data_IF_148774435727
#
_entry.id   IF_148774435727
#
_cell.length_a   1.000
_cell.length_b   1.000
_cell.length_c   1.000
_cell.angle_alpha   90.00
_cell.angle_beta   90.00
_cell.angle_gamma   90.00
#
_symmetry.space_group_name_H-M   'P 1'
#
loop_
_entity.id
_entity.type
_entity.pdbx_description
1 polymer ?
#
# COMPACT_ATOMS: atom_id res chain seq x y z
N UNK A 1 -10.30 -2.25 -7.57
CA UNK A 1 -10.09 -0.57 -7.52
C UNK A 1 -9.91 0.39 -8.56
N UNK A 2 -9.20 -0.24 -9.53
CA UNK A 2 -8.87 0.27 -11.26
C UNK A 2 -10.13 0.46 -11.60
N UNK A 3 -10.70 -0.39 -12.11
CA UNK A 3 -12.44 -0.50 -12.32
C UNK A 3 -12.81 0.43 -11.59
N UNK A 4 -13.06 0.77 -10.79
CA UNK A 4 -13.63 2.03 -9.28
C UNK A 4 -12.95 3.28 -9.72
N UNK A 5 -11.53 3.58 -10.07
CA UNK A 5 -11.20 4.92 -10.37
C UNK A 5 -11.13 5.19 -11.68
N UNK A 6 -11.54 3.91 -12.57
CA UNK A 6 -11.81 4.70 -14.27
C UNK A 6 -12.62 4.98 -14.65
N UNK A 7 -12.27 6.51 -15.15
CA UNK A 7 -13.82 7.23 -15.28
C UNK A 7 -14.69 6.44 -16.77
N UNK A 8 -15.16 5.64 -16.84
CA UNK A 8 -15.43 4.85 -17.45
C UNK A 8 -17.31 4.91 -17.50
N UNK A 9 -17.93 4.86 -18.36
CA UNK A 9 -19.28 4.74 -19.14
C UNK A 9 -19.75 3.58 -19.17
N UNK A 10 -18.78 2.43 -19.72
CA UNK A 10 -18.86 1.53 -20.49
C UNK A 10 -18.01 0.54 -20.60
N UNK A 11 -18.13 -1.07 -20.76
CA UNK A 11 -16.99 -1.92 -19.98
C UNK A 11 -15.62 -1.51 -21.66
N UNK A 12 -15.51 -1.18 -22.46
CA UNK A 12 -14.75 -0.84 -23.75
C UNK A 12 -13.80 0.27 -23.26
N UNK A 13 -14.44 1.40 -22.34
CA UNK A 13 -13.76 2.45 -21.59
C UNK A 13 -12.67 1.82 -20.60
N UNK A 14 -13.01 0.83 -20.18
CA UNK A 14 -11.81 0.15 -19.20
C UNK A 14 -10.52 0.11 -19.55
N UNK A 15 -9.29 -0.01 -18.37
CA UNK A 15 -8.46 -0.37 -19.10
C UNK A 15 -8.35 -2.34 -18.99
N UNK A 16 -7.56 -2.67 -19.96
CA UNK A 16 -7.04 -3.76 -20.46
C UNK A 16 -5.82 -4.51 -18.69
N UNK A 17 -6.41 -5.25 -18.26
CA UNK A 17 -5.80 -5.43 -16.89
C UNK A 17 -5.33 -7.30 -17.28
N UNK A 18 -4.36 -7.52 -17.36
CA UNK A 18 -3.38 -8.83 -17.23
C UNK A 18 -3.04 -9.41 -15.52
N UNK A 19 -3.64 -10.50 -14.71
CA UNK A 19 -3.25 -10.74 -13.25
C UNK A 19 -2.45 -11.86 -13.03
N UNK A 20 -1.25 -11.69 -12.88
CA UNK A 20 -0.62 -12.57 -12.82
C UNK A 20 -0.52 -13.19 -11.11
N UNK A 21 -1.59 -13.75 -10.66
CA UNK A 21 -1.93 -14.34 -8.86
C UNK A 21 -0.99 -15.41 -9.10
N UNK A 22 0.13 -15.17 -7.76
CA UNK A 22 1.05 -16.62 -7.50
C UNK A 22 0.56 -16.66 -6.30
N UNK A 23 -0.43 -17.20 -5.32
CA UNK A 23 -0.32 -17.54 -4.02
C UNK A 23 1.11 -18.21 -2.66
N UNK A 24 1.69 -18.86 -4.60
CA UNK A 24 3.18 -19.45 -3.79
C UNK A 24 4.00 -18.65 -3.36
N UNK A 25 4.48 -17.68 -3.83
CA UNK A 25 4.90 -16.38 -3.41
C UNK A 25 5.61 -16.40 -2.15
N UNK A 26 6.86 -16.26 -1.48
CA UNK A 26 7.20 -16.64 -0.33
C UNK A 26 6.68 -15.09 0.83
N UNK A 27 6.20 -15.34 2.16
CA UNK A 27 6.23 -14.20 3.34
C UNK A 27 7.02 -13.22 3.04
N UNK A 28 6.72 -11.88 2.83
CA UNK A 28 7.92 -10.92 2.24
C UNK A 28 8.07 -10.49 3.83
N UNK A 29 7.71 -10.24 4.52
CA UNK A 29 7.42 -10.17 6.29
C UNK A 29 8.74 -11.38 6.81
N UNK A 30 8.26 -12.46 6.76
CA UNK A 30 9.34 -13.48 6.97
C UNK A 30 10.28 -13.93 6.29
N UNK A 31 10.67 -13.29 5.30
CA UNK A 31 11.76 -13.48 4.26
C UNK A 31 13.13 -12.32 5.27
N UNK A 32 12.17 -11.07 5.26
CA UNK A 32 13.00 -9.88 5.76
C UNK A 32 13.29 -10.08 7.42
N UNK A 33 12.35 -10.67 8.03
CA UNK A 33 12.80 -10.11 9.27
C UNK A 33 13.11 -11.88 10.13
N UNK A 34 12.95 -12.93 9.56
CA UNK A 34 12.83 -14.47 10.22
C UNK A 34 14.12 -15.25 9.09
N UNK A 35 14.56 -14.77 8.71
CA UNK A 35 15.08 -15.31 6.96
C UNK A 35 14.38 -16.67 6.43
N UNK A 36 13.26 -15.88 6.00
CA UNK A 36 12.18 -16.87 5.44
C UNK A 36 12.60 -17.31 3.82
N UNK A 37 12.35 -18.10 2.77
CA UNK A 37 12.63 -18.44 1.94
C UNK A 37 12.10 -16.74 1.15
N UNK A 38 13.22 -16.34 -0.09
CA UNK A 38 13.50 -14.99 -0.52
C UNK A 38 12.48 -15.46 -1.83
N UNK A 39 11.26 -14.45 -2.11
CA UNK A 39 10.58 -13.89 -3.16
C UNK A 39 10.86 -13.81 -4.13
N UNK A 40 11.87 -13.30 -4.76
CA UNK A 40 12.63 -12.43 -5.29
C UNK A 40 12.49 -13.24 -6.69
N UNK A 41 12.93 -14.33 -7.09
CA UNK A 41 12.80 -14.93 -8.45
C UNK A 41 11.42 -15.63 -8.59
N UNK A 42 10.46 -15.81 -7.67
CA UNK A 42 9.13 -16.39 -8.00
C UNK A 42 8.11 -14.68 -8.51
N UNK A 43 8.79 -13.37 -7.57
CA UNK A 43 8.36 -12.34 -8.07
C UNK A 43 8.81 -12.10 -9.54
N UNK A 44 10.35 -11.73 -9.76
CA UNK A 44 10.79 -12.21 -11.23
C UNK A 44 9.94 -12.83 -12.24
N UNK A 45 9.49 -13.76 -11.91
CA UNK A 45 8.86 -14.73 -13.02
C UNK A 45 7.90 -14.66 -13.48
N UNK A 46 7.11 -14.00 -12.41
CA UNK A 46 5.27 -13.23 -12.44
C UNK A 46 5.85 -11.68 -13.43
N UNK A 47 6.50 -10.87 -13.14
CA UNK A 47 7.13 -9.91 -13.38
C UNK A 47 7.44 -10.05 -14.95
N UNK A 48 8.14 -11.00 -15.42
CA UNK A 48 8.64 -11.55 -16.78
C UNK A 48 7.52 -11.68 -17.67
N UNK A 49 6.51 -13.04 -17.00
CA UNK A 49 5.11 -12.90 -17.87
C UNK A 49 4.16 -11.88 -17.94
N UNK A 50 4.09 -10.62 -17.43
CA UNK A 50 3.85 -9.46 -17.29
C UNK A 50 3.85 -8.99 -18.79
N UNK A 51 5.20 -8.75 -18.59
CA UNK A 51 6.23 -7.98 -19.61
C UNK A 51 5.88 -8.69 -21.18
N UNK A 52 6.24 -10.20 -21.37
CA UNK A 52 5.73 -11.13 -21.86
C UNK A 52 4.29 -10.97 -22.74
N UNK A 53 3.38 -10.72 -22.03
CA UNK A 53 2.25 -10.48 -22.40
C UNK A 53 1.79 -9.07 -23.15
N UNK A 54 2.96 -8.38 -23.07
CA UNK A 54 2.70 -7.01 -23.46
C UNK A 54 2.25 -6.02 -23.03
N UNK A 55 2.43 -6.10 -21.08
CA UNK A 55 1.83 -5.05 -20.08
C UNK A 55 3.07 -3.73 -20.42
N UNK A 56 1.92 -2.17 -20.42
CA UNK A 56 2.92 -1.31 -20.30
C UNK A 56 3.79 -0.72 -19.17
N UNK A 57 3.29 -1.56 -18.40
CA UNK A 57 3.53 -1.23 -16.58
C UNK A 57 3.34 -2.29 -15.63
N UNK A 58 4.04 -2.39 -14.71
CA UNK A 58 3.60 -3.21 -13.39
C UNK A 58 3.19 -2.69 -12.18
N UNK A 59 1.91 -3.66 -11.45
CA UNK A 59 1.99 -2.72 -10.05
C UNK A 59 1.79 -4.37 -9.13
N UNK A 60 2.34 -4.28 -8.26
CA UNK A 60 2.42 -5.03 -7.09
C UNK A 60 1.69 -4.33 -5.75
N UNK A 61 0.65 -4.84 -5.34
CA UNK A 61 -0.46 -4.64 -4.55
C UNK A 61 -0.17 -5.34 -3.36
N UNK A 62 0.87 -5.12 -2.87
CA UNK A 62 1.63 -5.63 -1.61
C UNK A 62 2.60 -4.47 -0.64
N UNK A 63 2.69 -3.75 0.05
CA UNK A 63 3.77 -3.02 0.64
C UNK A 63 4.97 -3.56 0.99
N UNK A 64 5.26 -4.39 1.29
CA UNK A 64 6.25 -5.62 2.33
C UNK A 64 7.27 -5.66 0.76
N UNK A 65 6.62 -6.12 -0.37
CA UNK A 65 7.11 -6.76 -1.36
C UNK A 65 7.60 -5.65 -2.24
N UNK A 66 7.47 -4.29 -2.15
CA UNK A 66 8.22 -3.22 -2.81
C UNK A 66 9.91 -3.05 -2.47
N UNK A 67 10.50 -4.38 -1.13
CA UNK A 67 11.23 -4.32 -0.74
C UNK A 67 12.41 -4.81 -1.85
N UNK A 68 11.83 -5.69 -2.57
CA UNK A 68 12.34 -6.41 -3.73
C UNK A 68 11.94 -5.64 -5.09
N UNK A 69 11.45 -4.68 -5.13
CA UNK A 69 10.93 -4.49 -6.67
C UNK A 69 12.65 -3.26 -7.32
N UNK A 70 13.13 -3.20 -6.34
CA UNK A 70 14.32 -2.47 -6.95
C UNK A 70 15.14 -3.30 -7.74
N UNK A 71 15.47 -4.72 -7.45
CA UNK A 71 15.94 -5.60 -8.10
C UNK A 71 15.38 -5.86 -9.45
N UNK A 72 13.80 -6.34 -9.67
CA UNK A 72 13.00 -6.34 -10.37
C UNK A 72 13.51 -5.73 -11.59
N UNK A 73 13.03 -4.25 -11.09
CA UNK A 73 13.26 -3.15 -12.22
C UNK A 73 14.70 -3.29 -13.03
N UNK A 74 15.89 -3.49 -12.49
CA UNK A 74 16.97 -3.83 -13.31
C UNK A 74 17.22 -4.60 -14.33
N UNK A 75 15.91 -5.60 -14.11
CA UNK A 75 16.30 -7.03 -15.21
C UNK A 75 15.04 -6.70 -15.74
N UNK A 76 13.97 -5.84 -16.11
CA UNK A 76 12.94 -5.35 -16.69
C UNK A 76 12.61 -4.46 -17.72
N UNK A 77 11.84 -4.29 -18.67
CA UNK A 77 12.45 -3.64 -19.99
C UNK A 77 10.61 -2.49 -19.22
N UNK A 78 10.11 -2.65 -18.52
CA UNK A 78 8.14 -2.49 -18.13
C UNK A 78 8.81 -1.52 -16.65
N UNK A 79 8.35 -0.35 -16.90
CA UNK A 79 8.08 0.18 -15.44
C UNK A 79 7.52 -0.28 -14.01
N UNK A 80 7.57 -0.28 -12.89
CA UNK A 80 7.02 -0.35 -11.64
C UNK A 80 6.33 0.69 -11.32
N UNK A 81 5.08 1.19 -11.06
CA UNK A 81 4.47 1.94 -10.61
C UNK A 81 4.26 1.77 -9.20
N UNK A 82 5.20 2.15 -8.29
CA UNK A 82 5.61 2.60 -7.01
C UNK A 82 4.14 2.58 -6.48
N UNK A 83 3.69 2.10 -5.44
CA UNK A 83 2.64 1.91 -4.38
C UNK A 83 3.01 3.19 -3.35
N UNK A 84 4.42 2.71 -2.51
CA UNK A 84 4.66 4.02 -1.60
C UNK A 84 4.55 5.00 -2.21
N UNK A 85 5.35 5.67 -3.80
CA UNK A 85 5.17 6.94 -4.01
C UNK A 85 3.99 7.49 -3.91
N UNK A 86 2.88 6.63 -4.78
CA UNK A 86 1.74 6.90 -5.24
C UNK A 86 1.13 7.38 -4.16
N UNK A 87 0.94 6.80 -3.05
CA UNK A 87 0.36 7.36 -1.81
C UNK A 87 1.12 8.38 -0.91
N UNK A 88 2.66 8.73 -1.10
CA UNK A 88 2.77 9.85 -0.59
C UNK A 88 2.57 11.24 -1.09
N UNK A 89 2.37 11.03 -2.74
CA UNK A 89 2.06 12.36 -3.61
C UNK A 89 0.61 12.32 -2.98
N UNK A 90 -0.35 11.63 -3.16
CA UNK A 90 -1.37 11.66 -2.49
C UNK A 90 -1.40 12.15 -1.17
N UNK A 91 -1.36 12.25 -0.18
CA UNK A 91 -1.02 12.58 1.24
C UNK A 91 -0.23 14.12 0.98
N UNK A 92 0.28 14.41 0.17
CA UNK A 92 0.87 15.68 0.05
C UNK A 92 0.19 16.60 -0.87
N UNK A 93 -0.89 15.88 -1.97
CA UNK A 93 -1.66 16.19 -2.17
C UNK A 93 -2.98 16.84 -1.72
N UNK A 94 -3.35 15.93 -1.08
CA UNK A 94 -4.51 16.17 0.30
C UNK A 94 -4.14 17.28 1.11
N UNK A 95 -2.78 17.10 1.92
CA UNK A 95 -2.84 17.90 3.43
C UNK A 95 -1.82 18.62 3.32
N UNK A 96 -0.59 18.93 2.42
CA UNK A 96 0.36 20.02 2.16
C UNK A 96 1.58 19.54 2.81
N UNK A 97 2.03 20.51 3.46
CA UNK A 97 3.21 20.45 4.43
C UNK A 97 2.54 20.48 5.86
N UNK A 98 1.54 20.06 5.55
CA UNK A 98 1.16 19.98 7.35
C UNK A 98 0.49 18.07 7.41
N UNK A 99 1.03 17.48 6.71
CA UNK A 99 0.18 16.30 6.77
C UNK A 99 2.29 15.22 8.06
N UNK A 100 0.94 14.84 8.85
CA UNK A 100 1.60 14.25 10.12
C UNK A 100 1.13 12.78 10.22
N UNK A 101 2.33 12.09 9.43
CA UNK A 101 1.64 10.73 9.21
C UNK A 101 2.09 9.50 10.16
N UNK A 102 0.80 8.71 10.48
CA UNK A 102 1.17 7.70 11.66
C UNK A 102 1.34 6.49 9.97
N UNK A 103 2.36 5.56 10.55
CA UNK A 103 1.99 4.52 9.19
C UNK A 103 1.91 2.85 10.24
N UNK A 104 0.45 2.28 9.95
CA UNK A 104 0.02 1.40 10.47
C UNK A 104 0.39 0.35 9.68
N UNK A 105 1.41 -0.43 9.60
CA UNK A 105 2.09 -1.46 8.49
C UNK A 105 2.76 -2.95 8.73
N UNK A 106 2.60 -4.12 8.13
CA UNK A 106 3.60 -4.94 8.90
C UNK A 106 5.07 -4.79 9.30
N UNK A 107 5.41 -5.39 10.64
CA UNK A 107 6.47 -5.16 11.38
C UNK A 107 8.02 -4.97 10.13
N UNK A 108 7.73 -5.98 9.04
CA UNK A 108 8.56 -6.04 7.64
C UNK A 108 8.51 -4.76 6.85
N UNK A 109 7.51 -4.02 6.66
CA UNK A 109 6.98 -2.51 5.97
C UNK A 109 8.34 -1.53 7.03
N UNK A 110 7.80 -1.31 8.52
CA UNK A 110 7.94 -0.76 9.23
C UNK A 110 9.81 -0.96 8.91
N UNK A 111 10.47 -1.89 9.32
CA UNK A 111 11.62 -1.78 9.52
C UNK A 111 12.60 -1.89 8.50
N UNK A 112 11.91 -2.11 7.01
CA UNK A 112 12.47 -1.55 5.69
C UNK A 112 12.71 -0.25 5.47
N UNK A 113 12.28 0.37 6.19
CA UNK A 113 11.80 2.06 5.78
C UNK A 113 11.36 2.77 4.49
N UNK A 114 10.93 1.77 3.87
CA UNK A 114 10.11 2.09 2.12
C UNK A 114 9.28 3.12 2.68
N UNK A 115 8.45 3.31 3.49
CA UNK A 115 7.88 4.84 3.96
C UNK A 115 8.58 5.78 4.31
N UNK A 116 8.84 5.83 5.17
CA UNK A 116 10.33 6.34 5.59
C UNK A 116 10.87 7.35 4.76
N UNK A 117 11.74 6.54 3.89
CA UNK A 117 12.55 7.17 2.65
C UNK A 117 11.72 8.20 2.03
N UNK A 118 10.75 7.60 1.93
CA UNK A 118 9.62 8.99 0.62
C UNK A 118 8.98 9.79 1.50
N UNK A 119 8.41 9.72 2.88
CA UNK A 119 8.16 10.97 3.28
C UNK A 119 9.72 11.89 4.07
N UNK A 120 10.42 11.63 4.23
CA UNK A 120 11.78 12.18 4.48
C UNK A 120 12.44 12.98 2.89
N UNK A 121 11.95 12.30 2.06
CA UNK A 121 12.16 13.25 0.70
C UNK A 121 11.19 14.57 0.50
N UNK A 122 9.92 13.97 0.72
CA UNK A 122 8.76 15.01 1.05
C UNK A 122 8.90 15.98 2.27
N UNK A 123 9.67 16.10 2.64
CA UNK A 123 9.93 16.74 4.20
C UNK A 123 8.92 16.48 5.30
N UNK A 124 8.23 15.28 5.43
CA UNK A 124 6.92 15.09 6.10
C UNK A 124 7.20 14.07 7.05
N UNK A 125 6.76 14.42 8.18
CA UNK A 125 7.11 13.99 9.72
C UNK A 125 5.99 12.45 9.09
N UNK A 126 6.78 11.50 9.39
CA UNK A 126 6.25 10.13 9.74
C UNK A 126 6.61 9.34 10.73
N UNK A 127 5.14 8.57 11.59
CA UNK A 127 5.72 8.21 13.22
C UNK A 127 4.83 6.69 12.96
N UNK A 128 5.70 5.41 13.32
CA UNK A 128 5.08 4.31 13.48
C UNK A 128 4.77 4.09 15.38
N UNK A 129 3.83 2.87 15.57
CA UNK A 129 3.71 2.73 16.88
C UNK A 129 4.79 2.35 17.64
N UNK A 130 4.47 2.26 19.08
CA UNK A 130 5.70 1.39 19.55
C UNK A 130 5.59 0.08 19.64
N UNK A 131 6.31 -0.84 20.05
CA UNK A 131 6.29 -1.98 20.26
C UNK A 131 5.10 -2.73 20.46
N UNK A 132 4.16 -2.38 21.83
CA UNK A 132 2.99 -2.91 22.19
C UNK A 132 2.39 -2.88 20.73
N UNK A 133 2.08 -1.47 20.52
CA UNK A 133 0.88 -1.42 19.42
C UNK A 133 1.67 -1.96 18.00
N UNK A 134 2.81 -1.75 17.96
CA UNK A 134 3.05 -3.02 16.69
C UNK A 134 2.53 -4.40 16.62
N UNK A 135 2.78 -4.37 17.84
CA UNK A 135 2.11 -6.05 18.19
C UNK A 135 0.71 -6.21 17.88
N UNK A 136 -0.01 -4.97 18.60
CA UNK A 136 -1.45 -5.26 18.06
C UNK A 136 -1.72 -5.29 16.54
N UNK A 137 -1.26 -3.95 15.98
CA UNK A 137 -0.90 -3.77 14.39
C UNK A 137 -0.98 -5.18 13.52
N UNK A 138 0.13 -6.08 13.93
CA UNK A 138 0.46 -7.86 14.08
C UNK A 138 -0.33 -8.31 13.89
N UNK A 139 -1.24 -8.49 14.93
CA UNK A 139 -2.12 -9.21 15.53
C UNK A 139 -3.69 -8.93 14.51
N UNK A 140 -3.67 -7.68 14.40
CA UNK A 140 -4.77 -7.18 13.56
C UNK A 140 -4.69 -7.96 12.24
N UNK A 141 -3.55 -7.91 11.66
CA UNK A 141 -3.33 -8.41 10.36
C UNK A 141 -3.30 -9.85 10.66
N UNK A 142 -2.31 -10.77 11.04
CA UNK A 142 -1.68 -12.48 11.25
C UNK A 142 -2.40 -12.77 12.34
N UNK A 143 -2.61 -12.55 13.38
CA UNK A 143 -3.40 -13.16 14.30
C UNK A 143 -4.86 -14.21 14.01
N UNK A 144 -4.91 -14.94 15.08
CA UNK A 144 -5.81 -16.17 14.94
C UNK A 144 -7.46 -14.96 14.20
N UNK A 145 -7.76 -14.19 15.20
CA UNK A 145 -8.43 -13.36 14.75
C UNK A 145 -8.55 -12.01 13.58
N UNK A 146 -7.22 -11.88 13.03
CA UNK A 146 -7.02 -11.26 12.13
C UNK A 146 -7.75 -10.92 10.92
N UNK A 147 -7.07 -9.95 10.07
CA UNK A 147 -7.57 -10.25 8.52
C UNK A 147 -7.63 -10.97 7.69
N UNK A 148 -5.99 -11.44 7.56
CA UNK A 148 -5.52 -12.99 6.86
C UNK A 148 -6.11 -13.97 7.28
N UNK A 149 -6.59 -14.18 8.70
CA UNK A 149 -7.61 -15.55 8.77
C UNK A 149 -9.02 -15.35 8.84
N UNK A 150 -9.38 -13.68 7.96
CA UNK A 150 -11.04 -13.74 6.96
C UNK A 150 -11.87 -12.48 8.22
N UNK A 151 -11.24 -12.27 9.32
CA UNK A 151 -11.78 -11.47 10.08
C UNK A 151 -11.77 -10.04 9.96
N UNK A 152 -12.78 -9.18 9.58
CA UNK A 152 -12.72 -7.61 8.98
C UNK A 152 -13.78 -6.67 10.66
N UNK A 153 -13.41 -7.33 11.54
CA UNK A 153 -14.47 -6.09 12.88
C UNK A 153 -13.98 -7.16 14.02
N UNK A 154 -14.05 -6.69 14.83
CA UNK A 154 -13.83 -7.05 16.91
C UNK A 154 -12.39 -6.58 17.04
N UNK A 155 -11.98 -7.90 17.73
CA UNK A 155 -10.69 -8.03 18.02
C UNK A 155 -9.67 -6.81 16.95
N UNK A 156 -9.53 -7.40 15.64
CA UNK A 156 -8.74 -6.93 14.92
C UNK A 156 -9.03 -5.62 14.75
N UNK A 157 -10.05 -5.27 14.64
CA UNK A 157 -10.79 -3.41 14.30
C UNK A 157 -10.21 -3.10 16.04
N UNK A 158 -10.23 -3.47 17.33
CA UNK A 158 -9.99 -2.88 18.17
C UNK A 158 -8.38 -2.80 18.29
N UNK A 159 -7.86 -3.84 18.09
CA UNK A 159 -6.13 -3.92 17.91
C UNK A 159 -5.86 -2.61 16.75
N UNK A 160 -6.16 -2.38 15.82
CA UNK A 160 -6.03 -1.33 15.04
C UNK A 160 -6.21 -0.19 15.48
N UNK A 161 -7.30 -0.20 16.16
CA UNK A 161 -7.81 1.66 16.49
C UNK A 161 -6.74 2.05 17.36
N UNK A 162 -6.64 0.72 18.47
CA UNK A 162 -5.64 1.27 19.51
C UNK A 162 -4.37 1.61 19.05
N UNK A 163 -3.65 1.14 18.38
CA UNK A 163 -2.82 1.30 17.48
C UNK A 163 -2.60 2.59 16.56
N UNK A 164 -4.06 3.10 15.89
CA UNK A 164 -4.29 4.34 15.21
C UNK A 164 -4.30 5.59 16.60
N UNK A 165 -5.07 5.24 17.71
CA UNK A 165 -5.58 6.32 18.77
C UNK A 165 -3.86 6.92 19.27
N UNK A 166 -2.59 5.60 19.71
CA UNK A 166 -1.62 5.81 20.22
C UNK A 166 -0.73 6.50 18.88
N UNK A 167 -0.81 6.76 17.75
CA UNK A 167 -0.11 7.41 17.05
C UNK A 167 -1.04 8.94 16.40
N UNK A 168 -1.98 9.18 17.05
CA UNK A 168 -2.70 10.50 16.96
C UNK A 168 -2.34 11.25 18.61
N UNK A 169 -2.93 10.40 19.38
CA UNK A 169 -2.56 11.05 20.74
C UNK A 169 -1.31 11.27 20.93
N UNK A 170 -0.52 10.40 20.59
CA UNK A 170 1.49 10.93 21.02
C UNK A 170 2.10 11.21 20.15
N UNK A 171 1.56 11.47 18.71
CA UNK A 171 2.43 12.27 17.54
C UNK A 171 2.29 13.23 17.43
N UNK A 172 0.56 13.09 17.14
CA UNK A 172 -0.66 14.69 16.88
C UNK A 172 -0.85 14.39 15.40
N UNK A 173 -0.64 12.83 14.73
CA UNK A 173 -0.77 12.44 13.11
C UNK A 173 -2.24 12.72 13.39
N UNK A 174 -2.31 13.51 12.15
CA UNK A 174 -3.41 13.60 11.11
C UNK A 174 -3.55 13.32 9.61
N UNK A 175 -2.76 12.10 9.26
CA UNK A 175 -2.89 11.46 8.41
C UNK A 175 -2.42 10.12 8.92
N UNK A 176 -3.26 8.84 8.49
CA UNK A 176 -2.95 7.13 8.62
C UNK A 176 -2.77 6.82 7.75
N UNK A 177 -1.74 5.74 7.47
CA UNK A 177 -1.67 4.95 6.45
C UNK A 177 -2.13 3.70 6.93
N UNK A 178 -2.77 2.83 5.99
CA UNK A 178 -3.02 1.69 5.83
C UNK A 178 -2.26 0.78 5.14
N UNK A 179 -1.16 0.29 5.61
CA UNK A 179 0.39 -0.14 5.21
C UNK A 179 0.70 -1.39 4.95
N UNK A 180 -0.81 -2.14 5.05
CA UNK A 180 -0.74 -3.69 4.71
C UNK A 180 -2.17 -3.69 3.85
N UNK A 181 -2.54 -4.18 2.79
CA UNK A 181 -3.55 -4.39 1.75
C UNK A 181 -4.56 -5.00 2.70
N UNK A 182 -4.86 -5.47 4.03
CA UNK A 182 -5.48 -6.44 4.56
C UNK A 182 -6.57 -5.34 5.50
N UNK A 183 -5.32 -4.05 5.67
CA UNK A 183 -5.85 -3.53 6.75
C UNK A 183 -7.45 -2.16 5.94
N UNK A 184 -7.40 -1.97 4.84
CA UNK A 184 -8.41 -1.57 4.60
C UNK A 184 -9.74 -2.60 4.45
N UNK A 185 -9.57 -3.65 4.54
CA UNK A 185 -10.96 -4.43 5.23
C UNK A 185 -11.54 -4.27 6.55
N UNK A 186 -10.62 -3.70 7.18
CA UNK A 186 -11.00 -3.62 8.89
C UNK A 186 -11.33 -1.91 9.05
N UNK A 187 -10.44 -1.35 8.58
CA UNK A 187 -11.22 0.26 8.25
C UNK A 187 -11.07 0.78 7.08
N UNK A 188 -11.65 1.75 6.42
CA UNK A 188 -12.43 2.56 5.22
C UNK A 188 -11.33 3.47 5.28
N UNK A 189 -10.85 3.60 4.07
CA UNK A 189 -10.60 5.02 3.73
C UNK A 189 -11.26 6.16 3.95
N UNK A 190 -10.92 6.94 4.51
CA UNK A 190 -11.85 8.48 4.30
C UNK A 190 -10.82 9.37 5.11
N UNK A 191 -11.49 10.51 4.70
CA UNK A 191 -11.07 11.97 5.51
C UNK A 191 -11.32 12.45 6.53
N UNK A 192 -12.02 11.97 7.61
CA UNK A 192 -12.67 12.70 8.40
C UNK A 192 -12.91 11.26 9.71
N UNK A 193 -12.49 10.58 9.55
CA UNK A 193 -11.86 9.30 11.03
C UNK A 193 -11.79 10.07 11.94
N UNK A 194 -12.47 9.63 12.78
CA UNK A 194 -12.69 10.08 13.92
C UNK A 194 -11.77 8.73 14.96
N UNK A 195 -10.91 9.45 14.89
CA UNK A 195 -9.81 9.23 16.12
C UNK A 195 -9.19 9.93 17.24
N UNK A 196 -8.90 9.37 18.63
CA UNK A 196 -8.72 10.26 19.61
C UNK A 196 -9.41 11.59 20.01
N UNK A 197 -10.41 11.82 19.60
CA UNK A 197 -11.23 13.20 19.59
C UNK A 197 -10.79 13.90 18.57
N UNK A 198 -10.27 13.47 17.54
CA UNK A 198 -10.03 14.05 16.41
C UNK A 198 -10.59 13.57 14.61
N UNK A 199 -10.59 14.62 13.84
CA UNK A 199 -10.53 14.09 12.44
C UNK A 199 -9.25 14.01 12.05
N UNK A 200 -9.15 12.86 11.18
CA UNK A 200 -7.95 12.28 10.81
C UNK A 200 -8.19 11.36 9.24
N UNK A 201 -7.35 11.81 8.34
CA UNK A 201 -7.67 11.48 6.97
C UNK A 201 -6.59 10.11 7.32
N UNK A 202 -7.91 8.77 6.70
CA UNK A 202 -6.55 7.46 6.24
C UNK A 202 -6.61 7.38 5.02
N UNK A 203 -5.91 6.76 4.97
CA UNK A 203 -4.83 6.87 3.15
C UNK A 203 -4.99 4.73 3.15
N UNK A 204 -5.74 4.29 2.08
CA UNK A 204 -5.15 2.91 1.76
C UNK A 204 -4.14 2.85 0.03
N UNK A 205 -3.38 2.42 0.44
CA UNK A 205 -1.99 2.59 -0.52
C UNK A 205 -2.40 1.70 -2.08
N UNK A 206 -3.61 0.94 -1.79
CA UNK A 206 -4.06 0.39 -2.49
C UNK A 206 -4.83 1.14 -4.09
N UNK A 207 -5.70 1.91 -2.68
CA UNK A 207 -6.57 2.71 -4.02
C UNK A 207 -5.84 4.36 -4.48
N UNK A 208 -4.58 4.51 -3.52
CA UNK A 208 -3.66 5.44 -4.07
C UNK A 208 -3.39 5.15 -5.14
N UNK A 209 -2.69 3.66 -5.61
CA UNK A 209 -1.69 3.08 -6.54
C UNK A 209 -3.19 2.72 -7.58
N UNK A 210 -4.31 2.30 -7.22
CA UNK A 210 -5.21 1.89 -8.37
C UNK A 210 -5.49 3.96 -8.74
N UNK A 211 -5.45 4.89 -8.75
CA UNK A 211 -6.09 5.95 -9.09
C UNK A 211 -4.34 6.61 -9.63
N UNK A 212 -3.32 6.44 -9.43
CA UNK A 212 -1.55 6.98 -10.21
C UNK A 212 -1.75 5.98 -10.91
N UNK A 213 -2.59 4.65 -11.26
CA UNK A 213 -2.46 4.00 -12.82
C UNK A 213 -3.34 4.13 -13.88
N UNK A 214 -4.73 4.66 -13.46
CA UNK A 214 -5.49 5.45 -14.11
C UNK A 214 -5.11 6.43 -14.33
N UNK A 215 -4.38 7.28 -13.81
CA UNK A 215 -4.17 8.86 -14.31
C UNK A 215 -2.86 8.21 -15.33
N UNK A 216 -1.89 7.68 -14.79
CA UNK A 216 -0.54 7.69 -15.86
C UNK A 216 -1.44 6.83 -17.46
N UNK A 217 -2.18 5.95 -17.00
CA UNK A 217 -2.79 5.28 -18.13
C UNK A 217 -3.67 6.13 -19.26
N UNK A 218 -4.18 6.76 -18.85
CA UNK A 218 -5.17 8.11 -19.09
C UNK A 218 -4.19 8.99 -20.39
N UNK A 219 -3.43 9.77 -19.21
CA UNK A 219 -1.99 10.63 -19.81
C UNK A 219 -1.57 9.98 -21.08
N UNK A 220 -1.01 8.24 -20.90
CA UNK A 220 -0.44 7.77 -22.26
C UNK A 220 -0.91 7.65 -23.16
N UNK A 221 -2.47 7.12 -23.45
CA UNK A 221 -3.27 7.06 -24.05
C UNK A 221 -3.33 8.08 -25.13
N UNK A 222 -4.01 9.24 -24.27
CA UNK A 222 -3.97 10.52 -24.79
C UNK A 222 -3.01 10.97 -25.43
N UNK A 223 -1.52 11.05 -25.24
CA UNK A 223 -0.65 10.95 -25.76
C UNK A 223 0.10 10.49 -27.25
N UNK A 224 -0.67 8.90 -26.77
CA UNK A 224 -0.76 7.65 -28.12
C UNK A 224 -1.81 8.18 -29.22
N UNK A 225 -2.78 9.12 -29.20
CA UNK A 225 -4.01 9.08 -29.60
C UNK A 225 -4.88 8.01 -29.87
N UNK A 226 -4.48 6.56 -28.64
CA UNK A 226 -5.39 5.97 -28.51
C UNK A 226 -6.35 6.46 -27.56
N UNK A 227 -7.51 5.37 -27.25
CA UNK A 227 -8.26 5.99 -26.15
C UNK A 227 -8.29 4.69 -25.05
#
# INVERSE_FOLDING_TARGET
>A
KIVKATPAKNDQEHFKLVVEQNPQISDRTACLLKGGADPTLAMYGCARRLQKDGCDAIIVPCNTAHAFVPYLERHLDIPFINMQIATMEEIKAKLGDKARIGLLATSGTVQTGIYGDKAKALNLPMFVPDELHQERVMAAIYGPLGAKAGYTDGQCREDLVSAAEYLVKTYDCNCLILGCTELPLILDECDDFVCAGKEVCVVDPTSALARKVVRIATETNKARGTR
#
